data_IF_904997572873
#
_entry.id   IF_904997572873
#
_cell.length_a   1.000
_cell.length_b   1.000
_cell.length_c   1.000
_cell.angle_alpha   90.00
_cell.angle_beta   90.00
_cell.angle_gamma   90.00
#
_symmetry.space_group_name_H-M   'P 1'
#
loop_
_entity.id
_entity.type
_entity.pdbx_description
1 polymer ?
#
# COMPACT_ATOMS: atom_id res chain seq x y z
N UNK A 1 -11.34 -16.46 -12.39
CA UNK A 1 -10.83 -15.98 -11.50
C UNK A 1 -9.36 -16.10 -10.84
N UNK A 2 -8.37 -15.00 -11.07
CA UNK A 2 -7.27 -14.74 -10.74
C UNK A 2 -6.78 -14.17 -9.60
N UNK A 3 -6.47 -14.88 -8.54
CA UNK A 3 -5.46 -13.95 -7.51
C UNK A 3 -4.64 -13.45 -7.34
N UNK A 4 -3.98 -12.34 -7.84
CA UNK A 4 -2.58 -11.70 -7.67
C UNK A 4 -2.23 -11.32 -6.93
N UNK A 5 -0.57 -10.62 -7.10
CA UNK A 5 -0.07 -10.49 -5.84
C UNK A 5 0.29 -9.23 -5.74
N UNK A 6 0.23 -8.57 -4.72
CA UNK A 6 0.52 -6.70 -4.72
C UNK A 6 1.42 -6.74 -3.24
N UNK A 7 1.61 -5.28 -3.37
CA UNK A 7 2.62 -5.14 -2.41
C UNK A 7 2.56 -3.82 -1.42
N UNK A 8 3.09 -3.61 -0.64
CA UNK A 8 2.53 -2.85 0.61
C UNK A 8 3.27 -2.35 1.20
N UNK A 9 4.45 -1.07 1.70
CA UNK A 9 5.23 -0.72 1.77
C UNK A 9 4.69 0.28 3.26
N UNK A 10 5.29 0.05 4.19
CA UNK A 10 4.96 0.81 5.66
C UNK A 10 5.94 1.07 6.28
N UNK A 11 6.02 1.74 7.85
CA UNK A 11 6.79 2.25 8.72
C UNK A 11 6.75 0.62 9.24
N UNK A 12 8.10 0.75 9.64
CA UNK A 12 8.57 -0.69 10.79
C UNK A 12 7.41 -0.84 11.64
N UNK A 13 6.83 0.04 12.49
CA UNK A 13 6.45 0.47 13.64
C UNK A 13 5.03 -0.35 13.53
N UNK A 14 4.13 -0.65 12.16
CA UNK A 14 3.19 -0.98 12.00
C UNK A 14 3.30 -2.58 11.58
N UNK A 15 4.70 -3.11 11.77
CA UNK A 15 4.65 -5.00 11.25
C UNK A 15 3.97 -5.98 12.25
N UNK A 16 3.96 -5.29 13.27
CA UNK A 16 3.13 -6.54 14.41
C UNK A 16 2.29 -6.21 13.74
N UNK A 17 0.95 -5.60 14.18
CA UNK A 17 -0.09 -4.98 13.51
C UNK A 17 -0.72 -5.42 12.44
N UNK A 18 0.24 -5.11 11.37
CA UNK A 18 -0.34 -6.24 9.94
C UNK A 18 -0.66 -7.83 10.33
N UNK A 19 1.03 -8.21 11.05
CA UNK A 19 0.66 -9.66 10.98
C UNK A 19 -0.36 -10.50 11.93
N UNK A 20 -0.42 -9.68 12.77
CA UNK A 20 -1.99 -9.99 13.51
C UNK A 20 -3.49 -9.47 12.76
N UNK A 21 -3.80 -8.79 12.41
CA UNK A 21 -4.99 -8.32 11.89
C UNK A 21 -5.03 -8.21 10.59
N UNK A 22 -4.16 -8.17 9.99
CA UNK A 22 -4.16 -7.76 8.33
C UNK A 22 -3.48 -6.73 7.94
N UNK A 23 -3.89 -6.67 6.41
CA UNK A 23 -3.84 -4.97 5.89
C UNK A 23 -5.00 -4.52 6.45
N UNK A 24 -5.40 -3.08 7.68
CA UNK A 24 -6.68 -2.88 7.13
C UNK A 24 -7.14 -1.62 6.49
N UNK A 25 -8.01 -1.22 5.76
CA UNK A 25 -8.22 0.27 5.14
C UNK A 25 -8.33 1.37 5.94
N UNK A 26 -7.11 2.16 5.87
CA UNK A 26 -6.72 3.42 6.75
C UNK A 26 -6.64 4.78 5.70
N UNK A 27 -6.48 5.93 6.67
CA UNK A 27 -6.24 6.86 5.56
C UNK A 27 -4.60 7.74 6.01
N UNK A 28 -3.87 7.04 5.38
CA UNK A 28 -2.46 7.49 5.36
C UNK A 28 -2.23 8.94 5.80
N UNK A 29 -1.06 9.08 6.76
CA UNK A 29 -1.06 10.44 6.51
C UNK A 29 -0.37 11.49 5.32
N UNK A 30 0.37 10.35 4.27
CA UNK A 30 0.88 10.74 3.60
C UNK A 30 0.19 11.10 2.39
N UNK A 31 -1.38 10.46 2.59
CA UNK A 31 -2.30 11.01 1.61
C UNK A 31 -2.90 12.29 1.81
N UNK A 32 -2.72 12.84 3.22
CA UNK A 32 -3.49 13.84 3.76
C UNK A 32 -2.77 14.90 3.32
N UNK A 33 -1.41 14.79 3.15
CA UNK A 33 -0.38 16.02 2.47
C UNK A 33 -0.75 16.09 1.16
N UNK A 34 -0.41 14.77 0.46
CA UNK A 34 -0.15 15.01 -1.12
C UNK A 34 -1.25 15.34 -1.87
N UNK A 35 -2.59 15.07 -1.74
CA UNK A 35 -3.88 15.41 -2.47
C UNK A 35 -4.63 16.49 -2.17
N UNK A 36 -4.41 17.81 -2.18
CA UNK A 36 -5.17 18.94 -1.62
C UNK A 36 -6.15 19.10 -2.85
N UNK A 37 -6.36 18.34 -3.79
CA UNK A 37 -7.21 18.35 -5.01
C UNK A 37 -8.11 17.39 -4.92
N UNK A 38 -8.01 16.65 -3.88
CA UNK A 38 -9.04 15.34 -4.54
C UNK A 38 -9.43 15.41 -2.88
N UNK A 39 -9.65 16.09 -2.12
CA UNK A 39 -9.49 15.59 -0.53
C UNK A 39 -10.64 14.60 -0.64
N UNK A 40 -11.88 13.89 -1.45
CA UNK A 40 -12.40 13.16 -1.43
C UNK A 40 -11.89 11.70 -1.54
N UNK A 41 -11.07 11.92 -2.27
CA UNK A 41 -10.47 10.42 -2.42
C UNK A 41 -9.19 10.04 -1.42
N UNK A 42 -8.62 11.16 -1.24
CA UNK A 42 -7.22 11.22 -0.09
C UNK A 42 -8.03 10.73 1.38
N UNK A 43 -9.33 11.20 1.38
CA UNK A 43 -9.81 10.64 2.64
C UNK A 43 -10.74 9.49 2.84
N UNK A 44 -10.83 8.61 1.76
CA UNK A 44 -11.07 7.34 1.67
C UNK A 44 -9.97 6.35 2.47
N UNK A 45 -10.61 5.70 3.29
CA UNK A 45 -10.35 4.82 4.27
C UNK A 45 -10.16 3.41 3.29
N UNK A 46 -8.92 3.44 2.68
CA UNK A 46 -8.34 2.14 1.89
C UNK A 46 -7.21 1.33 2.21
N UNK A 47 -6.59 0.57 1.52
CA UNK A 47 -5.39 -0.63 1.75
C UNK A 47 -4.80 0.48 0.28
N UNK A 48 -3.62 1.03 0.43
CA UNK A 48 -2.98 1.26 -1.18
C UNK A 48 -1.79 0.08 -1.36
N UNK A 49 -1.86 -0.35 -2.27
CA UNK A 49 -1.06 -1.35 -3.10
C UNK A 49 -0.12 -0.90 -4.24
N UNK A 50 0.89 -1.28 -4.57
CA UNK A 50 1.79 -1.18 -5.71
C UNK A 50 2.18 -2.88 -6.65
N UNK A 51 2.31 -2.63 -7.70
CA UNK A 51 3.24 -3.74 -8.25
C UNK A 51 4.43 -4.07 -7.72
N UNK A 52 4.82 -5.59 -8.06
CA UNK A 52 6.33 -5.39 -7.56
C UNK A 52 7.27 -4.33 -8.22
N UNK A 53 7.08 -4.48 -9.36
CA UNK A 53 8.65 -3.13 -10.50
C UNK A 53 8.21 -1.68 -10.07
N UNK A 54 6.93 -1.99 -9.03
CA UNK A 54 6.40 0.04 -8.50
C UNK A 54 7.20 -0.34 -7.26
N UNK A 55 7.85 -0.99 -6.26
CA UNK A 55 7.77 -1.24 -4.95
C UNK A 55 8.65 0.20 -4.87
N UNK A 56 10.25 0.00 -5.31
CA UNK A 56 10.86 1.42 -5.06
C UNK A 56 10.66 2.74 -5.66
N UNK A 57 9.50 3.00 -6.54
CA UNK A 57 9.20 3.64 -7.13
C UNK A 57 8.50 4.79 -6.31
N UNK A 58 7.38 3.46 -5.54
CA UNK A 58 6.55 4.32 -4.56
C UNK A 58 7.21 4.40 -3.42
N UNK A 59 8.04 3.82 -2.98
CA UNK A 59 9.02 4.37 -1.79
C UNK A 59 9.78 5.65 -1.95
N UNK A 60 9.81 5.61 -2.98
CA UNK A 60 10.56 7.04 -3.16
C UNK A 60 9.54 8.30 -3.13
N UNK A 61 8.62 8.21 -3.41
CA UNK A 61 7.15 9.46 -3.97
C UNK A 61 6.84 9.26 -2.17
N UNK A 62 6.73 7.76 -1.55
CA UNK A 62 6.16 8.23 0.19
C UNK A 62 6.70 8.29 1.08
N UNK A 63 7.86 7.79 1.21
CA UNK A 63 8.77 7.65 2.06
C UNK A 63 9.82 8.34 1.64
N UNK A 64 10.23 9.05 0.55
CA UNK A 64 11.63 9.94 -0.15
C UNK A 64 12.91 9.79 1.07
N UNK A 65 12.56 10.14 2.53
CA UNK A 65 13.84 10.82 3.30
C UNK A 65 13.73 9.27 4.39
N UNK A 66 12.82 8.15 4.16
CA UNK A 66 13.27 6.62 5.06
C UNK A 66 13.84 5.85 4.54
N UNK A 67 14.68 5.42 5.26
CA UNK A 67 15.83 3.86 4.74
C UNK A 67 14.85 3.14 5.10
N UNK A 68 15.31 2.46 3.59
CA UNK A 68 14.73 1.26 4.34
C UNK A 68 14.58 -0.06 5.37
N UNK A 69 15.81 0.10 5.95
CA UNK A 69 15.60 -0.26 7.62
C UNK A 69 14.50 -0.08 8.33
N UNK A 70 13.71 1.40 8.12
CA UNK A 70 12.81 1.36 8.81
C UNK A 70 11.69 1.34 8.17
N UNK A 71 11.42 0.14 7.13
CA UNK A 71 10.46 0.39 6.65
C UNK A 71 10.46 -1.39 6.28
N UNK A 72 8.95 -1.91 6.16
CA UNK A 72 8.69 -3.28 5.59
C UNK A 72 8.00 -3.47 4.61
N UNK A 73 7.74 -4.50 3.89
CA UNK A 73 6.65 -4.65 2.61
C UNK A 73 6.41 -5.93 3.04
N UNK A 74 4.94 -5.66 2.56
CA UNK A 74 4.05 -6.76 2.70
C UNK A 74 3.81 -7.08 1.46
N UNK A 75 4.06 -8.82 1.00
CA UNK A 75 3.77 -9.35 0.01
C UNK A 75 1.76 -9.48 -0.29
N UNK A 76 0.99 -9.49 -0.86
CA UNK A 76 -0.63 -9.98 -0.28
C UNK A 76 -1.09 -10.24 -1.74
N UNK A 77 -2.01 -11.36 -1.22
CA UNK A 77 -2.58 -11.97 -2.25
C UNK A 77 -4.01 -11.48 -2.36
N UNK A 78 -4.53 -10.93 -3.63
CA UNK A 78 -5.88 -10.46 -3.82
C UNK A 78 -6.41 -10.53 -5.17
N UNK A 79 -8.05 -10.80 -5.37
CA UNK A 79 -8.69 -11.05 -6.25
C UNK A 79 -8.55 -9.75 -7.21
N UNK A 80 -8.47 -9.35 -8.28
CA UNK A 80 -8.00 -8.14 -8.93
C UNK A 80 -9.41 -7.43 -9.13
N UNK A 81 -10.69 -7.99 -9.21
CA UNK A 81 -11.72 -7.49 -8.79
C UNK A 81 -12.07 -6.85 -7.48
N UNK A 82 -11.70 -7.20 -6.82
CA UNK A 82 -12.14 -6.19 -5.31
C UNK A 82 -10.95 -4.85 -5.28
N UNK A 83 -9.88 -5.09 -6.55
CA UNK A 83 -9.03 -3.78 -6.07
C UNK A 83 -9.57 -2.85 -7.60
N UNK A 84 -9.71 -1.36 -7.00
CA UNK A 84 -9.23 -0.18 -8.18
C UNK A 84 -7.87 0.67 -8.51
N UNK A 85 -8.10 0.70 -9.52
CA UNK A 85 -6.48 0.81 -10.06
C UNK A 85 -6.48 2.54 -10.03
N UNK A 86 -5.76 3.23 -9.91
CA UNK A 86 -5.45 4.58 -9.76
C UNK A 86 -4.51 5.10 -10.67
N UNK A 87 -4.41 5.50 -11.60
CA UNK A 87 -3.21 6.49 -12.58
C UNK A 87 -2.62 7.17 -11.76
N UNK A 88 -1.85 7.88 -10.78
CA UNK A 88 -0.99 9.25 -10.84
C UNK A 88 -0.34 9.11 -11.77
N UNK A 89 0.63 10.34 -11.55
CA UNK A 89 2.04 11.09 -12.53
C UNK A 89 3.09 9.85 -12.22
N UNK A 90 2.89 9.45 -10.50
CA UNK A 90 4.30 8.73 -10.56
C UNK A 90 3.71 7.52 -9.94
N UNK A 91 2.72 6.53 -10.63
CA UNK A 91 2.75 4.96 -10.50
C UNK A 91 1.18 5.10 -10.69
N UNK A 92 1.13 3.43 -10.86
CA UNK A 92 -0.36 3.18 -10.52
C UNK A 92 -0.20 2.99 -8.91
N UNK A 93 -1.99 3.12 -8.28
CA UNK A 93 -1.77 2.90 -6.94
C UNK A 93 -3.62 1.76 -7.26
N UNK A 94 -3.28 0.52 -6.67
CA UNK A 94 -4.24 -0.41 -6.28
C UNK A 94 -4.91 -0.30 -5.06
N UNK A 95 -6.34 -0.09 -5.20
CA UNK A 95 -6.85 0.24 -3.94
C UNK A 95 -7.98 -0.61 -3.23
N UNK A 96 -7.56 -1.00 -1.98
CA UNK A 96 -8.39 -2.00 -1.88
C UNK A 96 -9.65 -1.86 -0.40
N UNK A 97 -11.03 -1.94 -0.21
CA UNK A 97 -11.61 -1.43 0.96
C UNK A 97 -11.49 -2.27 1.90
N UNK A 98 -11.72 -3.48 1.89
CA UNK A 98 -11.77 -4.49 3.15
C UNK A 98 -10.65 -4.96 3.62
N UNK A 99 -10.59 -5.25 4.27
CA UNK A 99 -9.28 -5.97 5.04
C UNK A 99 -8.36 -6.69 4.54
N UNK A 100 -7.40 -7.03 4.27
CA UNK A 100 -6.51 -7.78 3.46
C UNK A 100 -6.03 -8.63 4.46
N UNK A 101 -6.22 -10.02 4.54
CA UNK A 101 -5.39 -11.21 5.76
C UNK A 101 -4.60 -11.82 4.92
N UNK A 102 -4.72 -12.51 3.80
CA UNK A 102 -3.47 -12.69 3.30
C UNK A 102 -2.27 -12.27 2.80
N UNK A 103 -1.50 -11.70 4.10
CA UNK A 103 -0.32 -10.94 3.66
C UNK A 103 0.88 -11.89 4.50
N UNK A 104 2.46 -11.27 3.67
CA UNK A 104 3.56 -11.97 4.42
C UNK A 104 4.32 -11.16 4.13
N UNK A 105 5.20 -11.03 4.96
CA UNK A 105 6.34 -9.50 5.06
C UNK A 105 7.41 -10.49 3.97
N UNK A 106 7.85 -9.70 3.35
CA UNK A 106 9.15 -9.60 2.38
C UNK A 106 10.57 -8.98 2.97
N UNK A 107 11.64 -9.76 2.79
CA UNK A 107 12.81 -8.58 2.85
C UNK A 107 13.37 -8.57 1.85
N UNK A 108 13.27 -9.32 0.88
CA UNK A 108 14.01 -9.06 -0.92
C UNK A 108 12.79 -8.79 -2.00
N UNK A 109 13.24 -8.00 -3.13
CA UNK A 109 12.67 -7.89 -4.13
C UNK A 109 13.33 -7.39 -5.35
#
# INVERSE_FOLDING_TARGET
MSKSKFYHITRKENRESILKNGLVPSIGANRLRCCRRDERESKDARVSLCSFEEIEKWKDNIYRKVDWKDLVVFECVCERSDLRVRHWLNGDEYGCWDVIRDVREIKRW
#
